data_IF_444983156362
#
_entry.id   IF_444983156362
#
_cell.length_a   1.000
_cell.length_b   1.000
_cell.length_c   1.000
_cell.angle_alpha   90.00
_cell.angle_beta   90.00
_cell.angle_gamma   90.00
#
_symmetry.space_group_name_H-M   'P 1'
#
loop_
_entity.id
_entity.type
_entity.pdbx_description
1 polymer ?
#
# COMPACT_ATOMS: atom_id res chain seq x y z
N UNK A 1 5.28 13.70 -38.47
CA UNK A 1 6.10 13.41 -38.24
C UNK A 1 7.46 13.30 -39.33
N UNK A 2 8.21 14.45 -38.75
CA UNK A 2 9.57 14.07 -39.63
C UNK A 2 10.34 12.83 -39.80
N UNK A 3 10.54 12.12 -40.60
CA UNK A 3 11.08 10.85 -41.02
C UNK A 3 12.71 10.83 -40.39
N UNK A 4 13.23 12.29 -41.15
CA UNK A 4 14.72 12.38 -40.20
C UNK A 4 14.80 12.22 -38.55
N UNK A 5 13.83 12.62 -38.11
CA UNK A 5 13.32 12.95 -36.23
C UNK A 5 13.09 11.57 -36.06
N UNK A 6 12.88 10.94 -36.69
CA UNK A 6 12.07 8.82 -36.59
C UNK A 6 13.73 7.91 -36.37
N UNK A 7 14.35 8.78 -37.85
CA UNK A 7 15.74 7.57 -37.83
C UNK A 7 16.58 8.03 -36.81
N UNK A 8 16.88 9.10 -36.68
CA UNK A 8 17.90 10.08 -35.47
C UNK A 8 16.96 9.67 -33.75
N UNK A 9 15.97 9.41 -33.68
CA UNK A 9 15.63 8.74 -32.42
C UNK A 9 15.73 7.41 -32.72
N UNK A 10 15.46 6.65 -33.40
CA UNK A 10 15.84 5.32 -34.19
C UNK A 10 17.30 4.73 -33.94
N UNK A 11 18.27 5.58 -34.22
CA UNK A 11 19.90 5.34 -33.83
C UNK A 11 19.98 5.83 -33.00
N UNK A 12 19.57 6.89 -32.26
CA UNK A 12 20.01 7.49 -30.46
C UNK A 12 19.34 6.29 -29.69
N UNK A 13 18.20 5.46 -29.51
CA UNK A 13 17.79 4.21 -28.71
C UNK A 13 18.53 3.42 -29.62
N UNK A 14 19.35 3.09 -30.53
CA UNK A 14 20.05 1.89 -30.83
C UNK A 14 21.57 1.77 -30.43
N UNK A 15 21.64 2.76 -29.97
CA UNK A 15 23.32 3.08 -29.96
C UNK A 15 23.32 1.98 -28.12
N UNK A 16 24.07 1.01 -28.01
CA UNK A 16 24.37 0.00 -27.42
C UNK A 16 24.72 1.28 -25.67
N UNK A 17 25.27 2.04 -25.87
CA UNK A 17 26.12 3.31 -24.71
C UNK A 17 24.55 3.86 -24.40
N UNK A 18 23.84 4.06 -24.78
CA UNK A 18 22.21 4.63 -24.41
C UNK A 18 21.08 3.70 -24.30
N UNK A 19 21.25 2.51 -24.79
CA UNK A 19 20.56 1.26 -24.67
C UNK A 19 20.61 0.58 -23.55
N UNK A 20 21.82 0.24 -23.41
CA UNK A 20 22.23 -0.17 -22.20
C UNK A 20 21.46 0.35 -20.23
N UNK A 21 21.50 1.70 -20.42
CA UNK A 21 21.09 2.64 -19.28
C UNK A 21 19.72 2.70 -19.49
N UNK A 22 19.26 2.81 -20.67
CA UNK A 22 18.08 2.62 -20.61
C UNK A 22 16.72 1.76 -20.35
N UNK A 23 17.36 0.33 -20.42
CA UNK A 23 16.82 -0.61 -20.20
C UNK A 23 16.88 -0.97 -18.63
N UNK A 24 18.41 -0.95 -18.11
CA UNK A 24 18.34 -0.55 -17.07
C UNK A 24 17.95 0.40 -16.26
N UNK A 25 17.26 1.46 -16.70
CA UNK A 25 15.78 2.49 -15.97
C UNK A 25 15.12 2.15 -16.28
N UNK A 26 14.38 1.29 -17.42
CA UNK A 26 12.98 1.12 -17.24
C UNK A 26 13.05 -0.38 -16.27
N UNK A 27 14.17 -0.76 -16.40
CA UNK A 27 13.79 -2.74 -15.29
C UNK A 27 13.84 -1.69 -14.24
N UNK A 28 14.50 -1.09 -13.94
CA UNK A 28 14.95 -0.46 -12.16
C UNK A 28 13.56 0.18 -11.74
N UNK A 29 12.43 1.25 -12.70
CA UNK A 29 11.56 1.54 -12.20
C UNK A 29 10.35 0.86 -11.90
N UNK A 30 10.19 -0.49 -13.40
CA UNK A 30 9.23 -1.31 -13.15
C UNK A 30 9.06 -2.18 -12.18
N UNK A 31 10.59 -2.62 -11.63
CA UNK A 31 10.33 -3.25 -10.20
C UNK A 31 10.56 -2.39 -8.76
N UNK A 32 10.58 -1.02 -8.91
CA UNK A 32 10.17 -0.15 -7.98
C UNK A 32 8.90 -0.08 -8.12
N UNK A 33 7.92 0.20 -9.38
CA UNK A 33 6.36 0.36 -9.08
C UNK A 33 6.05 -1.24 -8.97
N UNK A 34 6.75 -1.87 -9.04
CA UNK A 34 6.19 -3.59 -8.73
C UNK A 34 5.97 -3.53 -7.05
N UNK A 35 7.13 -3.49 -6.75
CA UNK A 35 7.10 -3.73 -5.33
C UNK A 35 6.15 -2.35 -4.13
N UNK A 36 6.30 -1.37 -5.06
CA UNK A 36 5.54 -0.17 -4.18
C UNK A 36 4.11 -0.95 -4.49
N UNK A 37 3.56 -1.25 -5.16
CA UNK A 37 1.79 -1.99 -5.36
C UNK A 37 1.98 -3.12 -4.49
N UNK A 38 2.89 -4.06 -4.83
CA UNK A 38 2.78 -5.45 -3.68
C UNK A 38 2.60 -4.58 -2.20
N UNK A 39 3.17 -4.02 -2.10
CA UNK A 39 3.52 -3.30 -0.55
C UNK A 39 1.97 -3.01 -0.25
N UNK A 40 1.79 -1.83 -1.18
CA UNK A 40 0.47 -1.34 -0.72
C UNK A 40 -0.41 -2.21 -0.69
N UNK A 41 -1.00 -3.08 -1.46
CA UNK A 41 -1.97 -3.97 -1.60
C UNK A 41 -2.48 -4.94 -0.06
N UNK A 42 -0.67 -4.71 0.47
CA UNK A 42 -0.55 -5.39 1.65
C UNK A 42 -0.73 -4.80 2.94
N UNK A 43 -0.46 -3.74 2.56
CA UNK A 43 -1.32 -2.76 3.70
C UNK A 43 -2.44 -3.02 4.41
N UNK A 44 -3.29 -3.02 3.05
CA UNK A 44 -4.81 -2.43 2.72
C UNK A 44 -5.26 -4.24 3.36
N UNK A 45 -4.53 -5.12 2.76
CA UNK A 45 -5.34 -6.74 3.04
C UNK A 45 -5.32 -6.89 4.60
N UNK A 46 -4.07 -6.76 5.36
CA UNK A 46 -3.43 -6.67 6.99
C UNK A 46 -4.82 -5.30 7.76
N UNK A 47 -4.74 -4.25 7.17
CA UNK A 47 -5.66 -3.25 7.29
C UNK A 47 -6.67 -3.90 7.92
N UNK A 48 -7.72 -4.79 6.56
CA UNK A 48 -8.82 -5.04 6.72
C UNK A 48 -9.16 -5.49 7.42
N UNK A 49 -8.04 -6.63 7.96
CA UNK A 49 -8.15 -7.91 8.59
C UNK A 49 -8.23 -7.56 10.21
N UNK A 50 -7.09 -6.47 10.59
CA UNK A 50 -7.15 -6.37 11.86
C UNK A 50 -8.27 -5.44 12.04
N UNK A 51 -9.14 -4.41 11.41
CA UNK A 51 -10.09 -3.69 11.76
C UNK A 51 -11.19 -5.12 12.15
N UNK A 52 -11.38 -5.91 10.71
CA UNK A 52 -12.51 -6.57 10.86
C UNK A 52 -12.52 -7.25 12.58
N UNK A 53 -11.06 -7.84 12.97
CA UNK A 53 -11.09 -8.79 13.75
C UNK A 53 -11.08 -7.90 15.23
N UNK A 54 -11.02 -6.90 15.33
CA UNK A 54 -11.20 -5.61 16.21
C UNK A 54 -12.70 -5.51 16.29
N UNK A 55 -13.17 -5.35 15.28
CA UNK A 55 -14.66 -4.81 15.39
C UNK A 55 -15.66 -5.89 15.93
N UNK A 56 -14.80 -7.26 15.85
CA UNK A 56 -15.51 -8.56 16.27
C UNK A 56 -15.47 -8.45 17.59
N UNK A 57 -14.27 -8.25 18.32
CA UNK A 57 -13.67 -8.67 19.54
C UNK A 57 -13.83 -7.23 20.31
N UNK A 58 -13.99 -6.41 19.89
CA UNK A 58 -13.62 -5.09 20.69
C UNK A 58 -14.32 -4.95 22.24
N UNK A 59 -15.81 -5.56 22.20
CA UNK A 59 -16.92 -5.59 23.15
C UNK A 59 -16.22 -6.31 24.46
N UNK A 60 -15.85 -7.65 23.90
CA UNK A 60 -15.42 -8.62 24.80
C UNK A 60 -13.57 -7.91 25.33
N UNK A 61 -13.41 -7.19 24.64
CA UNK A 61 -11.84 -6.66 25.42
C UNK A 61 -12.45 -5.07 26.08
N UNK A 62 -13.85 -4.60 26.30
CA UNK A 62 -13.71 -3.55 26.62
C UNK A 62 -13.24 -2.08 26.30
N UNK A 63 -12.86 -2.79 25.21
CA UNK A 63 -12.23 -1.62 24.32
C UNK A 63 -12.90 -0.25 23.90
N UNK A 64 -13.08 1.07 23.87
CA UNK A 64 -13.64 1.93 23.15
C UNK A 64 -12.45 3.32 22.91
N UNK A 65 -13.44 3.87 22.03
CA UNK A 65 -12.27 5.26 21.22
C UNK A 65 -11.27 4.54 20.56
N UNK A 66 -10.36 5.69 21.37
CA UNK A 66 -9.09 5.85 21.22
C UNK A 66 -8.48 4.09 21.44
N UNK A 67 -8.83 3.82 21.98
CA UNK A 67 -8.25 1.99 22.93
C UNK A 67 -8.10 1.15 21.21
N UNK A 68 -9.03 1.41 20.70
CA UNK A 68 -9.51 0.70 19.35
C UNK A 68 -8.18 0.77 18.81
N UNK A 69 -7.80 1.84 18.39
CA UNK A 69 -6.61 2.42 17.34
C UNK A 69 -5.46 2.44 18.23
N UNK A 70 -5.43 2.43 19.22
CA UNK A 70 -3.46 1.71 19.62
C UNK A 70 -3.73 0.26 19.57
N UNK A 71 -4.53 -0.81 19.79
CA UNK A 71 -5.01 -1.98 19.84
C UNK A 71 -4.96 -2.53 18.33
N UNK A 72 -5.19 -1.58 17.31
CA UNK A 72 -5.12 -1.76 16.06
C UNK A 72 -3.50 -1.52 15.26
N UNK A 73 -3.05 -0.49 15.99
CA UNK A 73 -1.10 -0.07 15.59
C UNK A 73 -0.97 -1.75 16.60
N UNK A 74 -0.88 -1.90 17.36
CA UNK A 74 -0.26 -3.02 18.26
C UNK A 74 -0.29 -4.10 17.15
N UNK A 75 -1.47 -4.46 16.66
CA UNK A 75 -1.61 -6.10 15.88
C UNK A 75 -1.63 -5.75 14.29
N UNK A 76 -1.97 -4.51 14.01
CA UNK A 76 -1.02 -4.53 12.55
C UNK A 76 0.31 -4.30 12.59
N UNK A 77 1.15 -3.40 13.61
CA UNK A 77 2.58 -4.03 13.21
C UNK A 77 2.80 -5.27 13.45
N UNK A 78 2.88 -6.09 14.41
CA UNK A 78 3.02 -7.53 14.78
C UNK A 78 2.52 -8.37 13.37
N UNK A 79 1.23 -8.33 12.59
CA UNK A 79 1.26 -8.87 11.15
C UNK A 79 2.00 -8.50 10.00
N UNK A 80 2.29 -7.03 10.30
CA UNK A 80 3.07 -6.28 8.98
C UNK A 80 4.66 -7.09 9.25
N UNK A 81 5.09 -7.02 10.37
CA UNK A 81 5.98 -7.71 10.52
C UNK A 81 6.17 -9.31 10.14
N UNK A 82 5.21 -10.27 10.40
CA UNK A 82 5.18 -11.52 9.86
C UNK A 82 5.05 -11.42 8.54
N UNK A 83 4.99 -10.68 7.87
CA UNK A 83 4.59 -10.44 6.55
C UNK A 83 5.47 -9.82 5.28
N UNK A 84 6.44 -9.11 6.09
CA UNK A 84 7.57 -8.62 5.41
C UNK A 84 8.39 -8.29 6.23
N UNK A 85 8.85 -9.31 7.02
CA UNK A 85 9.75 -9.03 7.50
C UNK A 85 10.51 -8.51 9.06
N UNK A 86 9.85 -6.87 8.77
CA UNK A 86 10.13 -5.64 8.87
C UNK A 86 9.43 -5.07 9.87
N UNK A 87 9.47 -3.97 10.90
CA UNK A 87 8.31 -3.29 11.22
C UNK A 87 8.19 -2.27 10.05
N UNK A 88 6.25 -1.87 10.02
CA UNK A 88 6.14 -0.96 9.05
C UNK A 88 6.92 0.69 9.74
N UNK A 89 7.30 1.37 8.53
CA UNK A 89 7.65 2.61 8.82
C UNK A 89 6.65 3.95 8.87
N UNK A 90 6.77 4.82 9.42
CA UNK A 90 5.90 5.31 9.78
C UNK A 90 4.48 6.30 8.99
N UNK A 91 5.08 6.45 7.72
CA UNK A 91 4.41 6.80 6.42
C UNK A 91 3.18 5.53 6.11
N UNK A 92 3.58 3.79 6.55
CA UNK A 92 3.29 2.87 6.19
C UNK A 92 1.91 2.72 7.58
N UNK A 93 2.15 3.35 8.16
CA UNK A 93 1.49 2.94 9.96
C UNK A 93 0.33 4.41 9.48
N UNK A 94 0.68 5.44 9.12
CA UNK A 94 -0.34 6.99 8.77
C UNK A 94 -1.48 5.91 7.74
N UNK A 95 -0.82 5.70 6.29
CA UNK A 95 -1.36 4.63 5.28
C UNK A 95 -2.58 4.05 5.76
N UNK A 96 -2.09 3.12 7.22
CA UNK A 96 -3.01 1.75 7.62
C UNK A 96 -4.21 2.74 7.97
N UNK A 97 -3.76 4.04 9.36
CA UNK A 97 -4.84 4.42 9.66
C UNK A 97 -5.73 5.20 9.33
N UNK A 98 -4.87 5.89 8.48
CA UNK A 98 -6.31 6.59 7.31
C UNK A 98 -7.47 5.86 6.86
N UNK A 99 -6.88 4.39 5.97
CA UNK A 99 -7.31 3.30 5.68
C UNK A 99 -8.42 2.79 7.01
N UNK A 100 -8.08 2.41 7.84
CA UNK A 100 -8.95 1.55 8.81
C UNK A 100 -9.93 2.91 9.47
N UNK A 101 -9.71 4.45 9.74
CA UNK A 101 -10.34 5.01 9.86
C UNK A 101 -11.90 5.23 8.62
N UNK A 102 -11.76 5.03 7.23
CA UNK A 102 -12.31 5.12 6.60
C UNK A 102 -13.27 3.80 6.07
N UNK A 103 -12.24 2.43 6.52
CA UNK A 103 -13.42 1.53 6.21
C UNK A 103 -14.51 1.12 7.38
N UNK A 104 -14.00 1.66 8.77
CA UNK A 104 -14.62 2.41 9.61
C UNK A 104 -16.06 3.10 9.39
N UNK A 105 -15.86 3.79 9.17
CA UNK A 105 -16.83 5.52 8.92
C UNK A 105 -17.82 4.57 7.50
N UNK A 106 -17.33 4.15 6.27
CA UNK A 106 -17.77 3.03 5.44
C UNK A 106 -19.00 2.04 6.03
N UNK A 107 -18.23 1.21 6.91
CA UNK A 107 -19.29 0.11 7.69
C UNK A 107 -20.72 1.28 8.74
N UNK A 108 -20.32 2.22 9.16
CA UNK A 108 -21.32 3.26 9.96
C UNK A 108 -21.94 3.53 8.95
N UNK A 109 -21.85 3.98 7.52
CA UNK A 109 -22.65 4.65 6.51
C UNK A 109 -23.79 3.77 5.92
N UNK A 110 -23.09 2.37 5.75
CA UNK A 110 -23.79 1.23 5.10
C UNK A 110 -25.30 0.78 6.42
N UNK A 111 -24.42 0.92 7.98
CA UNK A 111 -25.34 0.77 8.94
C UNK A 111 -26.75 1.84 9.06
N UNK A 112 -26.57 3.02 8.28
CA UNK A 112 -27.43 3.84 8.86
C UNK A 112 -28.34 3.75 7.36
N UNK A 113 -27.94 3.91 6.08
CA UNK A 113 -28.74 3.28 4.57
C UNK A 113 -29.80 2.05 4.73
N UNK A 114 -29.21 0.98 5.38
CA UNK A 114 -30.01 -0.16 6.00
C UNK A 114 -31.14 -0.28 6.94
N UNK A 115 -31.69 1.41 7.20
CA UNK A 115 -33.06 1.11 8.47
C UNK A 115 -33.54 1.72 7.40
#
# INVERSE_FOLDING_TARGET
MNWAWLRFIGNILTNEAVMEPLIAAVLGYGISVYNKNRRYRMIMDITADVVDYIEEHYKEWGLKGSAKMEKFLEIFTKEFKKQLGRKPKKEELETAMIRAEALVQRARRASKTGK
#
